data_IF_457723594890
#
_entry.id   IF_457723594890
#
_cell.length_a   1.000
_cell.length_b   1.000
_cell.length_c   1.000
_cell.angle_alpha   90.00
_cell.angle_beta   90.00
_cell.angle_gamma   90.00
#
_symmetry.space_group_name_H-M   'P 1'
#
loop_
_entity.id
_entity.type
_entity.pdbx_description
1 polymer ?
#
# COMPACT_ATOMS: atom_id res chain seq x y z
N UNK A 1 -8.58 -2.72 -3.75
CA UNK A 1 -7.87 -3.06 -4.96
C UNK A 1 -8.60 -3.07 -5.88
N UNK A 2 -7.68 -2.68 -7.28
CA UNK A 2 -8.58 -3.46 -8.64
C UNK A 2 -8.14 -4.59 -8.46
N UNK A 3 -8.65 -5.27 -9.99
CA UNK A 3 -8.79 -7.07 -9.92
C UNK A 3 -7.80 -7.35 -10.67
N UNK A 4 -6.37 -6.01 -11.48
CA UNK A 4 -5.52 -6.71 -12.32
C UNK A 4 -4.52 -6.83 -11.60
N UNK A 5 -4.53 -5.24 -10.10
CA UNK A 5 -3.32 -5.42 -9.26
C UNK A 5 -3.19 -6.65 -8.61
N UNK A 6 -4.89 -6.92 -8.09
CA UNK A 6 -4.50 -8.54 -6.94
C UNK A 6 -3.74 -9.42 -7.98
N UNK A 7 -4.13 -9.72 -9.03
CA UNK A 7 -3.63 -10.66 -10.11
C UNK A 7 -2.35 -10.58 -10.43
N UNK A 8 -1.89 -9.38 -10.50
CA UNK A 8 -0.58 -9.33 -10.66
C UNK A 8 0.05 -9.96 -9.60
N UNK A 9 -0.40 -8.97 -8.10
CA UNK A 9 0.66 -9.17 -6.67
C UNK A 9 0.38 -10.69 -6.37
N UNK A 10 -0.53 -11.64 -6.91
CA UNK A 10 -0.68 -13.14 -6.24
C UNK A 10 0.47 -13.88 -6.97
N UNK A 11 0.24 -13.27 -8.70
CA UNK A 11 1.54 -13.64 -8.99
C UNK A 11 3.17 -13.73 -8.62
N UNK A 12 3.66 -12.98 -8.03
CA UNK A 12 4.04 -12.41 -7.21
C UNK A 12 4.72 -13.01 -6.05
N UNK A 13 3.61 -13.15 -5.37
CA UNK A 13 3.52 -14.32 -3.88
C UNK A 13 3.30 -15.31 -4.23
N UNK A 14 2.79 -16.04 -5.13
CA UNK A 14 2.86 -17.89 -5.73
C UNK A 14 4.37 -18.27 -6.82
N UNK A 15 5.34 -17.20 -6.79
CA UNK A 15 6.53 -17.41 -7.42
C UNK A 15 7.72 -18.28 -6.33
N UNK A 16 7.60 -17.70 -5.03
CA UNK A 16 8.39 -18.04 -4.36
C UNK A 16 7.99 -18.54 -2.64
N UNK A 17 6.55 -18.52 -2.65
CA UNK A 17 5.73 -18.58 -1.61
C UNK A 17 6.05 -17.86 -0.21
N UNK A 18 6.01 -16.31 -1.15
CA UNK A 18 6.23 -15.28 -0.52
C UNK A 18 5.38 -15.29 0.84
N UNK A 19 5.85 -14.55 2.25
CA UNK A 19 5.39 -14.98 3.18
C UNK A 19 4.46 -13.32 3.70
N UNK A 20 3.90 -12.59 2.49
CA UNK A 20 3.62 -11.67 2.47
C UNK A 20 1.83 -11.67 1.68
N UNK A 21 1.43 -10.61 2.66
CA UNK A 21 0.20 -10.34 1.65
C UNK A 21 -0.62 -9.62 1.16
N UNK A 22 -1.61 -9.16 0.36
CA UNK A 22 -1.79 -8.76 -0.55
C UNK A 22 -1.20 -7.08 -0.49
N UNK A 23 -1.95 -7.19 0.55
CA UNK A 23 -1.79 -5.75 1.08
C UNK A 23 -0.24 -4.75 1.69
N UNK A 24 -0.09 -5.82 1.97
CA UNK A 24 1.78 -5.94 2.47
C UNK A 24 2.64 -5.70 1.02
N UNK A 25 2.42 -6.21 0.16
CA UNK A 25 3.10 -6.16 -1.01
C UNK A 25 2.42 -4.73 -1.83
N UNK A 26 1.18 -4.69 -1.94
CA UNK A 26 0.78 -3.26 -2.45
C UNK A 26 1.44 -1.94 -1.65
N UNK A 27 1.15 -1.79 -1.09
CA UNK A 27 2.19 -0.95 0.42
C UNK A 27 3.35 -0.81 -0.11
N UNK A 28 3.73 -1.96 -0.02
CA UNK A 28 5.66 -1.41 -0.09
C UNK A 28 6.10 -1.32 -1.73
N UNK A 29 5.17 -1.20 -2.99
CA UNK A 29 5.19 -1.61 -4.15
C UNK A 29 5.17 0.17 -4.32
N UNK A 30 3.99 0.73 -3.63
CA UNK A 30 3.51 1.57 -4.14
C UNK A 30 4.69 2.97 -2.94
N UNK A 31 5.22 2.48 -1.96
CA UNK A 31 5.74 3.34 -1.30
C UNK A 31 7.42 3.27 -2.08
N UNK A 32 7.56 2.59 -2.56
CA UNK A 32 8.61 2.71 -3.74
C UNK A 32 8.91 3.37 -4.99
N UNK A 33 7.48 3.47 -5.52
CA UNK A 33 6.99 3.89 -6.67
C UNK A 33 6.80 5.32 -6.37
N UNK A 34 6.41 6.28 -5.29
CA UNK A 34 6.02 7.44 -4.70
C UNK A 34 7.36 8.15 -4.87
N UNK A 35 8.54 7.12 -3.78
CA UNK A 35 10.04 7.52 -3.86
C UNK A 35 10.60 7.80 -5.22
N UNK A 36 11.70 8.26 -4.80
CA UNK A 36 13.28 8.98 -5.36
C UNK A 36 13.36 7.55 -6.12
N UNK A 37 13.61 6.25 -5.91
CA UNK A 37 14.35 5.45 -5.51
C UNK A 37 14.28 5.00 -7.67
N UNK A 38 15.89 4.85 -8.33
CA UNK A 38 15.90 4.98 -9.52
C UNK A 38 15.10 3.36 -9.73
N UNK A 39 14.67 3.08 -11.01
CA UNK A 39 13.89 1.86 -11.59
C UNK A 39 14.50 0.37 -11.10
N UNK A 40 16.01 0.29 -10.99
CA UNK A 40 17.20 -0.51 -10.91
C UNK A 40 17.10 -1.19 -9.33
N UNK A 41 17.39 0.55 -8.50
CA UNK A 41 17.21 0.04 -6.93
C UNK A 41 15.54 0.00 -6.79
N UNK A 42 14.70 0.22 -7.15
CA UNK A 42 13.26 -0.60 -6.50
C UNK A 42 13.00 -2.22 -6.61
N UNK A 43 13.67 -2.46 -7.92
CA UNK A 43 13.83 -3.42 -8.20
C UNK A 43 14.76 -4.78 -7.32
N UNK A 44 16.18 -4.39 -7.26
CA UNK A 44 16.66 -4.69 -5.81
C UNK A 44 15.61 -4.93 -4.36
N UNK A 45 15.42 -3.04 -4.23
CA UNK A 45 14.41 -3.46 -2.76
C UNK A 45 13.43 -4.12 -2.90
N UNK A 46 12.99 -4.62 -4.04
CA UNK A 46 11.69 -5.42 -4.07
C UNK A 46 12.48 -7.45 -3.71
N UNK A 47 13.17 -7.50 -4.89
CA UNK A 47 13.26 -8.65 -4.62
C UNK A 47 14.04 -9.53 -3.20
N UNK A 48 14.73 -8.02 -2.65
CA UNK A 48 15.69 -8.41 -1.43
C UNK A 48 14.53 -8.66 -0.31
N UNK A 49 13.47 -7.73 -0.22
CA UNK A 49 12.28 -7.30 1.14
C UNK A 49 11.40 -8.48 0.76
N UNK A 50 11.47 -8.96 -0.48
CA UNK A 50 10.29 -10.48 -0.28
C UNK A 50 10.97 -11.60 -0.59
N UNK A 51 12.20 -11.66 -0.58
CA UNK A 51 12.70 -12.56 -0.51
C UNK A 51 12.77 -13.73 -1.88
N UNK A 52 12.63 -12.69 -3.25
CA UNK A 52 12.24 -13.16 -4.96
C UNK A 52 13.24 -13.70 -4.92
N UNK A 53 13.52 -15.06 -5.95
CA UNK A 53 14.35 -15.52 -6.30
C UNK A 53 14.97 -14.32 -7.76
N UNK A 54 15.93 -13.73 -7.82
CA UNK A 54 16.60 -13.30 -8.99
C UNK A 54 16.67 -13.81 -10.18
N UNK A 55 15.72 -13.55 -11.08
CA UNK A 55 15.77 -14.52 -12.49
C UNK A 55 14.65 -13.71 -13.54
N UNK A 56 14.73 -14.23 -14.03
CA UNK A 56 14.00 -13.00 -15.67
C UNK A 56 12.82 -13.43 -15.93
N UNK A 57 11.80 -13.83 -15.39
CA UNK A 57 10.68 -14.27 -14.54
C UNK A 57 10.08 -12.96 -13.43
N UNK A 58 10.57 -13.37 -12.18
CA UNK A 58 10.31 -12.40 -11.59
C UNK A 58 10.79 -11.17 -11.90
N UNK A 59 11.54 -10.43 -12.61
CA UNK A 59 11.80 -9.10 -12.98
C UNK A 59 10.86 -8.97 -14.14
N UNK A 60 10.25 -9.59 -14.65
CA UNK A 60 9.11 -9.16 -15.40
C UNK A 60 7.58 -9.10 -14.73
N UNK A 61 7.48 -10.03 -13.81
CA UNK A 61 6.48 -9.94 -12.82
C UNK A 61 6.12 -8.71 -11.87
N UNK A 62 8.16 -8.28 -11.21
CA UNK A 62 8.05 -6.74 -10.76
C UNK A 62 7.85 -5.71 -11.69
N UNK A 63 7.94 -5.36 -13.27
CA UNK A 63 7.53 -4.81 -14.17
C UNK A 63 6.28 -4.46 -14.33
N UNK A 64 5.85 -5.51 -14.28
CA UNK A 64 3.82 -5.68 -14.80
C UNK A 64 3.47 -5.03 -13.91
N UNK A 65 3.33 -5.65 -12.12
CA UNK A 65 3.07 -5.30 -11.51
C UNK A 65 3.32 -2.92 -10.71
N UNK A 66 4.67 -2.86 -11.37
CA UNK A 66 4.82 -1.64 -10.65
C UNK A 66 4.51 -0.87 -12.33
N UNK A 67 4.05 -1.25 -13.67
CA UNK A 67 3.41 -0.53 -14.76
C UNK A 67 2.22 -0.79 -14.00
N UNK A 68 1.24 -1.40 -13.66
CA UNK A 68 -0.30 -1.54 -13.44
C UNK A 68 -0.75 -0.11 -12.30
N UNK A 69 0.32 -0.56 -11.57
CA UNK A 69 0.02 0.23 -10.32
C UNK A 69 0.76 1.79 -10.64
N UNK A 70 1.29 2.14 -11.45
CA UNK A 70 1.94 3.49 -11.97
C UNK A 70 0.60 3.71 -13.02
N UNK A 71 0.20 2.98 -13.54
CA UNK A 71 -1.45 3.33 -14.38
C UNK A 71 -2.42 3.73 -13.65
N UNK A 72 -2.39 3.22 -12.70
CA UNK A 72 -3.70 3.57 -11.54
C UNK A 72 -3.30 4.95 -10.90
N UNK A 73 -2.21 5.06 -10.42
CA UNK A 73 -1.72 6.46 -10.01
C UNK A 73 -1.90 7.60 -11.06
N UNK A 74 -1.49 7.64 -12.18
CA UNK A 74 -1.79 7.95 -13.57
C UNK A 74 -3.06 8.42 -13.68
N UNK A 75 -4.01 7.77 -13.55
CA UNK A 75 -5.37 7.70 -13.83
C UNK A 75 -6.39 7.79 -12.70
N UNK A 76 -5.74 8.22 -11.49
CA UNK A 76 -6.55 8.39 -10.45
C UNK A 76 -7.20 7.35 -9.93
N UNK A 77 -6.99 6.35 -9.94
CA UNK A 77 -7.98 4.88 -10.08
C UNK A 77 -7.57 4.09 -8.64
N UNK A 78 -6.32 4.31 -7.87
CA UNK A 78 -5.76 3.73 -6.87
C UNK A 78 -6.52 3.40 -5.98
N UNK A 79 -6.78 1.94 -5.35
CA UNK A 79 -7.62 1.53 -4.60
C UNK A 79 -6.89 0.93 -3.70
N UNK A 80 -6.51 0.99 -2.40
CA UNK A 80 -5.95 0.72 -1.45
C UNK A 80 -7.02 -0.81 -0.87
N UNK A 81 -7.74 -1.00 -0.17
CA UNK A 81 -9.34 -1.96 0.18
C UNK A 81 -10.41 -1.67 -0.20
N UNK A 82 -11.06 -2.52 0.06
CA UNK A 82 -12.70 -2.28 -1.07
C UNK A 82 -13.26 -3.59 -0.20
N UNK A 83 -14.20 -3.00 0.53
CA UNK A 83 -14.97 -3.64 1.30
C UNK A 83 -15.98 -5.20 -0.01
N UNK A 84 -15.18 -5.86 0.27
CA UNK A 84 -16.11 -7.99 0.22
C UNK A 84 -17.53 -7.35 1.09
N UNK A 85 -18.57 -7.56 0.47
CA UNK A 85 -19.52 -7.35 1.19
C UNK A 85 -19.52 -9.37 1.45
N UNK A 86 -18.78 -9.99 2.47
CA UNK A 86 -18.89 -11.12 3.04
C UNK A 86 -20.06 -11.05 3.58
N UNK A 87 -21.33 -11.56 3.87
CA UNK A 87 -22.65 -11.35 4.72
C UNK A 87 -21.61 -12.58 5.60
N UNK A 88 -20.64 -12.73 6.52
CA UNK A 88 -20.29 -13.12 7.31
C UNK A 88 -20.26 -12.25 8.81
N UNK A 89 -20.99 -12.72 9.70
CA UNK A 89 -20.79 -12.41 10.77
C UNK A 89 -20.06 -11.28 11.04
N UNK A 90 -20.80 -9.91 11.82
CA UNK A 90 -20.68 -8.73 12.25
C UNK A 90 -19.07 -8.68 12.89
N UNK A 91 -18.12 -8.27 12.81
CA UNK A 91 -17.16 -8.45 13.78
C UNK A 91 -15.80 -8.51 13.08
N UNK A 92 -15.74 -9.59 11.95
CA UNK A 92 -14.60 -9.75 10.98
C UNK A 92 -14.30 -8.94 10.05
N UNK A 93 -15.50 -8.50 9.53
CA UNK A 93 -14.90 -7.55 8.53
C UNK A 93 -14.31 -6.44 8.64
N UNK A 94 -14.62 -5.25 9.93
CA UNK A 94 -14.20 -3.80 10.02
C UNK A 94 -12.61 -4.43 10.84
N UNK A 95 -12.18 -5.38 11.33
CA UNK A 95 -11.62 -6.21 11.66
C UNK A 95 -10.59 -5.87 10.68
N UNK A 96 -10.70 -7.09 9.75
CA UNK A 96 -10.22 -6.91 8.59
C UNK A 96 -9.96 -5.67 7.77
N UNK A 97 -10.99 -5.09 7.68
CA UNK A 97 -10.63 -3.47 6.66
C UNK A 97 -9.53 -3.12 7.85
N UNK A 98 -9.40 -2.49 9.26
CA UNK A 98 -8.51 -1.26 9.75
C UNK A 98 -7.26 -2.67 9.56
N UNK A 99 -7.19 -3.79 9.77
CA UNK A 99 -5.85 -4.80 9.37
C UNK A 99 -5.01 -4.55 7.94
N UNK A 100 -5.50 -4.19 7.13
CA UNK A 100 -5.72 -4.03 5.84
C UNK A 100 -4.92 -2.64 5.17
N UNK A 101 -5.49 -1.80 6.28
CA UNK A 101 -4.94 -0.76 6.15
C UNK A 101 -3.54 -0.29 7.18
N UNK A 102 -3.96 -1.00 8.01
CA UNK A 102 -2.46 -1.03 8.83
C UNK A 102 -1.24 -1.40 8.27
N UNK A 103 -1.45 -3.10 7.42
CA UNK A 103 -0.80 -3.51 7.05
C UNK A 103 -0.32 -2.64 5.71
N UNK A 104 -0.95 -1.82 4.44
CA UNK A 104 -1.05 -1.07 4.18
C UNK A 104 -0.48 -0.34 4.34
N UNK A 105 -0.19 0.82 5.32
CA UNK A 105 0.26 1.94 5.29
C UNK A 105 1.84 1.35 6.23
N UNK A 106 2.13 0.62 7.06
CA UNK A 106 2.95 0.00 7.60
C UNK A 106 4.19 -0.33 6.65
N UNK A 107 3.60 -0.75 5.30
CA UNK A 107 4.52 -1.29 4.17
C UNK A 107 4.99 -0.17 3.52
N UNK A 108 3.83 0.38 2.81
CA UNK A 108 3.82 1.70 2.17
C UNK A 108 5.21 2.45 2.88
N UNK A 109 5.06 2.62 4.17
CA UNK A 109 6.59 3.58 4.82
C UNK A 109 8.01 3.34 4.75
N UNK A 110 7.92 1.77 5.19
CA UNK A 110 9.29 0.42 4.50
C UNK A 110 9.37 0.94 3.12
N UNK A 111 8.64 0.71 2.47
CA UNK A 111 8.85 1.40 0.91
C UNK A 111 9.58 3.00 0.78
N UNK A 112 8.99 3.31 1.67
CA UNK A 112 9.16 4.91 1.06
C UNK A 112 10.50 4.89 2.11
N UNK A 113 10.88 4.64 2.96
CA UNK A 113 12.80 4.92 3.38
C UNK A 113 13.26 5.24 2.36
N UNK A 114 14.16 5.69 3.48
CA UNK A 114 15.48 6.20 2.40
C UNK A 114 15.47 7.57 1.42
N UNK A 115 14.67 8.79 1.64
CA UNK A 115 14.30 9.32 1.41
C UNK A 115 14.79 11.14 2.39
N UNK A 116 15.65 11.33 2.14
CA UNK A 116 16.42 12.30 2.85
C UNK A 116 16.16 13.83 2.53
N UNK A 117 15.89 14.02 1.49
CA UNK A 117 15.23 14.97 0.86
C UNK A 117 14.20 15.88 0.54
N UNK A 118 13.42 14.29 0.59
CA UNK A 118 11.46 14.34 0.55
C UNK A 118 11.13 15.31 1.99
N UNK A 119 11.65 14.77 2.96
CA UNK A 119 11.27 14.98 4.34
C UNK A 119 11.31 16.47 4.94
N UNK A 120 12.14 17.41 3.71
CA UNK A 120 11.69 18.66 4.40
C UNK A 120 10.79 19.21 4.28
N UNK A 121 9.56 18.56 3.42
CA UNK A 121 8.38 19.76 3.07
C UNK A 121 7.41 18.67 4.39
N UNK A 122 6.99 20.28 5.14
CA UNK A 122 6.16 19.93 6.09
C UNK A 122 4.63 19.18 5.86
N UNK A 123 3.98 19.17 4.47
CA UNK A 123 2.70 18.29 4.12
C UNK A 123 3.25 16.78 4.11
N UNK A 124 3.99 16.67 3.64
CA UNK A 124 5.32 15.52 3.37
C UNK A 124 5.28 14.82 4.55
N UNK A 125 5.95 15.32 5.83
CA UNK A 125 6.04 14.71 6.85
C UNK A 125 4.42 14.63 7.75
N UNK A 126 4.03 15.64 7.44
CA UNK A 126 2.16 15.34 8.01
C UNK A 126 1.59 14.20 7.43
N UNK A 127 1.47 14.02 6.42
CA UNK A 127 1.20 12.53 5.35
C UNK A 127 1.97 11.44 6.67
N UNK A 128 3.02 11.42 6.08
CA UNK A 128 3.83 10.51 6.91
C UNK A 128 3.85 9.81 8.30
N UNK A 129 3.75 11.18 9.35
CA UNK A 129 3.12 10.82 10.56
C UNK A 129 1.76 10.25 10.63
N UNK A 130 0.82 10.81 9.57
CA UNK A 130 -0.49 10.18 9.63
C UNK A 130 -0.38 8.61 9.39
N UNK A 131 0.31 8.00 8.20
CA UNK A 131 -0.01 6.74 7.84
C UNK A 131 1.06 5.95 9.26
N UNK A 132 1.89 6.68 9.70
CA UNK A 132 2.52 5.83 10.74
C UNK A 132 1.41 5.68 11.69
N UNK A 133 0.53 6.81 12.34
CA UNK A 133 -0.46 6.56 13.25
C UNK A 133 -1.08 5.69 12.54
N UNK A 134 -1.66 5.55 11.33
CA UNK A 134 -2.79 4.24 11.01
C UNK A 134 -1.99 3.06 10.35
N UNK A 135 -0.93 3.04 10.68
CA UNK A 135 0.39 1.59 10.91
C UNK A 135 -0.61 0.83 12.02
N UNK A 136 -0.70 1.51 12.97
CA UNK A 136 -1.13 1.39 14.39
C UNK A 136 -2.45 0.93 14.74
N UNK A 137 -3.13 1.26 13.51
CA UNK A 137 -5.21 1.31 14.27
C UNK A 137 -5.46 -0.37 14.77
N UNK A 138 -4.88 -0.88 14.20
CA UNK A 138 -5.87 -2.41 14.60
C UNK A 138 -5.09 -2.69 15.73
N UNK A 139 -4.05 -2.34 16.50
CA UNK A 139 -3.40 -2.22 18.06
C UNK A 139 -3.84 -1.46 18.70
N UNK A 140 -4.13 -0.14 18.18
CA UNK A 140 -4.84 0.97 19.36
C UNK A 140 -6.02 1.08 19.34
N UNK A 141 -6.61 0.70 18.75
CA UNK A 141 -7.95 1.09 18.94
C UNK A 141 -9.05 -0.58 18.48
N UNK A 142 -10.13 -0.66 19.13
CA UNK A 142 -11.08 -1.57 19.04
C UNK A 142 -12.43 -0.65 18.88
N UNK A 143 -13.34 -1.73 18.26
CA UNK A 143 -14.27 -1.59 17.74
C UNK A 143 -15.55 -1.65 18.75
N UNK A 144 -16.03 -0.42 19.65
CA UNK A 144 -16.66 -0.45 20.61
C UNK A 144 -18.31 0.80 20.32
N UNK A 145 -17.59 1.30 18.95
CA UNK A 145 -19.18 1.81 18.55
C UNK A 145 -19.76 1.17 17.45
N UNK A 146 -21.12 1.73 16.65
CA UNK A 146 -21.79 0.95 15.95
C UNK A 146 -20.87 0.61 14.72
N UNK A 147 -21.50 -0.13 14.18
CA UNK A 147 -20.96 -1.16 13.01
C UNK A 147 -20.66 0.07 11.87
N UNK A 148 -21.77 1.01 11.33
CA UNK A 148 -21.99 1.64 10.86
C UNK A 148 -21.31 3.48 10.69
N UNK A 149 -20.93 3.81 12.08
CA UNK A 149 -20.11 4.74 12.54
C UNK A 149 -18.50 4.53 12.39
N UNK A 150 -18.35 3.14 12.43
CA UNK A 150 -16.66 2.68 12.17
C UNK A 150 -16.67 2.49 10.79
N UNK A 151 -17.47 1.86 10.62
CA UNK A 151 -17.62 1.95 9.00
C UNK A 151 -16.63 2.88 8.05
N UNK A 152 -17.88 4.50 8.35
CA UNK A 152 -17.60 5.53 8.00
C UNK A 152 -16.22 6.34 8.94
N UNK A 153 -15.81 5.75 9.52
CA UNK A 153 -14.48 6.26 9.54
C UNK A 153 -13.42 5.61 8.98
N UNK A 154 -13.09 3.76 8.91
CA UNK A 154 -12.75 3.67 7.97
C UNK A 154 -12.36 3.78 6.34
N UNK A 155 -13.80 4.64 6.00
CA UNK A 155 -13.79 4.59 4.78
C UNK A 155 -13.37 6.44 4.51
N UNK A 156 -13.17 6.45 5.50
CA UNK A 156 -12.51 8.13 5.93
C UNK A 156 -10.92 7.95 5.76
N UNK A 157 -10.33 7.35 6.38
CA UNK A 157 -9.28 6.85 6.50
C UNK A 157 -8.38 6.57 5.16
N UNK A 158 -9.58 5.61 4.95
CA UNK A 158 -9.17 5.01 3.18
C UNK A 158 -9.12 6.52 2.00
N UNK A 159 -10.06 6.96 2.01
CA UNK A 159 -10.00 7.71 1.36
C UNK A 159 -8.85 9.28 1.34
N UNK A 160 -8.08 9.23 2.59
CA UNK A 160 -7.23 10.22 3.01
C UNK A 160 -5.92 9.30 2.99
N UNK A 161 -5.82 7.76 2.57
CA UNK A 161 -4.07 7.55 2.20
C UNK A 161 -4.28 7.83 1.09
N UNK A 162 -5.35 7.09 -0.11
CA UNK A 162 -5.46 7.22 -1.55
C UNK A 162 -5.03 8.92 -1.93
N UNK A 163 -5.27 9.66 -1.02
CA UNK A 163 -5.59 11.22 -1.62
C UNK A 163 -4.02 11.52 -1.49
N UNK A 164 -3.47 11.20 0.10
CA UNK A 164 -2.52 11.51 0.31
C UNK A 164 -1.61 10.75 -0.51
N UNK A 165 -1.53 9.43 -0.89
CA UNK A 165 -0.47 8.13 -2.41
C UNK A 165 -0.65 9.58 -3.46
N UNK A 166 -1.79 9.84 -3.89
CA UNK A 166 -1.85 10.75 -5.42
C UNK A 166 -1.40 11.86 -4.78
N UNK A 167 -1.19 12.58 -4.03
CA UNK A 167 -0.52 14.20 -4.05
C UNK A 167 1.39 13.40 -3.87
N UNK A 168 1.34 12.86 -3.42
CA UNK A 168 2.82 12.17 -3.11
C UNK A 168 3.62 11.77 -4.51
N UNK A 169 2.50 11.29 -5.17
CA UNK A 169 2.80 10.55 -6.66
C UNK A 169 2.94 11.72 -7.22
N UNK A 170 2.29 12.84 -7.80
CA UNK A 170 1.99 13.78 -8.39
C UNK A 170 3.26 14.71 -8.43
N UNK A 171 3.72 15.18 -7.17
CA UNK A 171 4.68 15.66 -6.52
C UNK A 171 6.16 15.05 -6.81
N UNK A 172 6.29 13.46 -6.87
CA UNK A 172 7.22 13.53 -7.17
C UNK A 172 7.30 12.92 -8.82
N UNK A 173 6.84 13.20 -9.70
CA UNK A 173 6.52 13.61 -10.82
C UNK A 173 7.09 15.18 -11.61
N UNK A 174 6.36 16.18 -10.20
CA UNK A 174 6.94 17.45 -10.86
C UNK A 174 8.17 18.12 -10.85
N UNK A 175 9.01 17.27 -9.60
CA UNK A 175 10.36 17.49 -9.47
C UNK A 175 11.76 16.71 -10.32
#
# INVERSE_FOLDING_TARGET
>A
MNKSTLEAINHIIDTDDCPFTQFEVHGFFIGLLVSSHSKESRKEKIIKFLDLSSNINTNKLIDELSNTIRQELINQTLSVYSFMNDDSEKGSELESAANSLSEWTYYFLIGYQGESSLSDNPDVQEILDIFDEISQVNQKYKFDGSKSSSQESLDEINSFIVKSTLYLYERRTND
#
